data_IF_636896699198
#
_entry.id   IF_636896699198
#
_cell.length_a   1.000
_cell.length_b   1.000
_cell.length_c   1.000
_cell.angle_alpha   90.00
_cell.angle_beta   90.00
_cell.angle_gamma   90.00
#
_symmetry.space_group_name_H-M   'P 1'
#
loop_
_entity.id
_entity.type
_entity.pdbx_description
1 polymer ?
#
# COMPACT_ATOMS: atom_id res chain seq x y z
N UNK A 1 -2.14 -1.33 4.67
CA UNK A 1 -0.80 -1.35 5.03
C UNK A 1 -0.45 0.09 4.70
N UNK A 2 0.05 1.07 5.55
CA UNK A 2 0.43 2.31 6.05
C UNK A 2 1.05 3.00 4.39
N UNK A 3 1.52 4.33 4.24
CA UNK A 3 1.84 5.17 3.25
C UNK A 3 3.62 4.76 3.16
N UNK A 4 3.94 5.21 4.82
CA UNK A 4 5.33 4.42 4.96
C UNK A 4 6.22 3.20 4.82
N UNK A 5 5.11 2.55 4.66
CA UNK A 5 5.58 1.03 3.92
C UNK A 5 5.79 0.84 2.15
N UNK A 6 4.59 1.39 1.63
CA UNK A 6 4.54 2.02 0.70
C UNK A 6 5.87 2.10 0.14
N UNK A 7 5.94 3.75 0.43
CA UNK A 7 7.47 4.46 -0.17
C UNK A 7 8.56 3.67 0.69
N UNK A 8 8.82 3.03 1.27
CA UNK A 8 10.15 2.45 1.49
C UNK A 8 10.08 1.45 0.20
N UNK A 9 9.16 0.59 -0.53
CA UNK A 9 9.58 -0.32 -1.19
C UNK A 9 9.06 0.30 -2.96
N UNK A 10 9.49 1.20 -2.95
CA UNK A 10 9.11 2.27 -4.11
C UNK A 10 9.65 1.68 -5.41
N UNK A 11 11.05 0.95 -5.50
CA UNK A 11 11.31 0.01 -6.08
C UNK A 11 11.26 -1.07 -6.90
N UNK A 12 9.66 -1.33 -5.80
CA UNK A 12 9.48 -2.72 -6.46
C UNK A 12 8.21 -2.12 -6.95
N UNK A 13 7.58 -0.97 -6.79
CA UNK A 13 6.50 -0.42 -7.54
C UNK A 13 5.90 -0.88 -8.77
N UNK A 14 4.92 -1.58 -9.16
CA UNK A 14 4.20 -2.32 -10.35
C UNK A 14 3.17 -1.24 -10.66
N UNK A 15 2.62 -1.46 -12.06
CA UNK A 15 1.45 -0.67 -12.39
C UNK A 15 0.56 -1.45 -12.91
N UNK A 16 -0.97 -0.83 -12.99
CA UNK A 16 -2.02 -1.83 -12.35
C UNK A 16 -2.82 -1.08 -13.74
N UNK A 17 -3.14 -2.33 -14.93
CA UNK A 17 -3.82 -1.82 -16.22
C UNK A 17 -5.46 -1.02 -15.72
N UNK A 18 -5.88 -1.67 -14.93
CA UNK A 18 -7.06 -1.28 -14.33
C UNK A 18 -7.31 -1.01 -12.80
N UNK A 19 -7.27 0.06 -12.32
CA UNK A 19 -7.22 0.35 -11.07
C UNK A 19 -8.85 0.19 -10.56
N UNK A 20 -8.73 -0.42 -9.07
CA UNK A 20 -9.86 -0.60 -8.27
C UNK A 20 -10.51 0.84 -7.85
N UNK A 21 -11.75 1.32 -8.43
CA UNK A 21 -12.25 2.14 -8.52
C UNK A 21 -13.37 1.97 -7.32
N UNK A 22 -14.05 1.23 -6.61
CA UNK A 22 -14.75 0.55 -5.47
C UNK A 22 -14.91 0.87 -4.46
N UNK A 23 -15.42 1.29 -3.57
CA UNK A 23 -15.44 1.48 -2.13
C UNK A 23 -15.02 0.25 -1.52
N UNK A 24 -13.99 0.10 -0.40
CA UNK A 24 -12.97 -0.80 0.41
C UNK A 24 -13.84 -0.75 1.83
N UNK A 25 -14.95 -1.02 2.43
CA UNK A 25 -15.48 -0.46 3.48
C UNK A 25 -14.76 -0.66 5.32
N UNK A 26 -13.37 -2.39 4.67
CA UNK A 26 -12.33 -2.76 5.89
C UNK A 26 -11.78 -2.15 5.76
N UNK A 27 -11.09 -1.04 5.16
CA UNK A 27 -9.87 -0.53 5.53
C UNK A 27 -9.58 0.51 6.38
N UNK A 28 -8.82 0.70 7.34
CA UNK A 28 -8.43 1.16 8.50
C UNK A 28 -8.34 2.84 7.85
N UNK A 29 -8.62 4.10 9.01
CA UNK A 29 -8.50 5.20 8.33
C UNK A 29 -6.91 5.46 7.27
N UNK A 30 -6.13 4.69 8.04
CA UNK A 30 -4.57 5.23 7.30
C UNK A 30 -4.67 4.61 6.04
N UNK A 31 -5.29 2.93 6.02
CA UNK A 31 -5.07 2.19 5.15
C UNK A 31 -6.16 2.86 3.75
N UNK A 32 -7.09 3.74 3.90
CA UNK A 32 -7.76 4.57 3.13
C UNK A 32 -7.65 5.84 2.45
N UNK A 33 -6.82 6.66 3.61
CA UNK A 33 -6.24 7.40 2.81
C UNK A 33 -5.02 6.88 1.87
N UNK A 34 -4.47 5.87 2.19
CA UNK A 34 -3.48 5.32 1.11
C UNK A 34 -3.83 4.95 0.14
N UNK A 35 -5.08 4.36 0.05
CA UNK A 35 -6.16 3.59 -1.23
C UNK A 35 -6.41 4.99 -2.13
N UNK A 36 -6.85 6.18 -1.60
CA UNK A 36 -7.03 7.23 -1.93
C UNK A 36 -6.05 8.27 -2.56
N UNK A 37 -5.24 8.21 -2.44
CA UNK A 37 -3.83 8.39 -2.92
C UNK A 37 -3.47 7.84 -4.18
N UNK A 38 -3.79 6.54 -4.51
CA UNK A 38 -3.54 5.52 -5.38
C UNK A 38 -4.82 5.63 -6.43
N UNK A 39 -5.86 5.84 -6.02
CA UNK A 39 -7.02 6.10 -6.85
C UNK A 39 -6.90 7.46 -7.47
N UNK A 40 -6.04 8.48 -6.79
CA UNK A 40 -6.04 9.87 -7.72
C UNK A 40 -4.88 9.54 -8.03
N UNK A 41 -3.91 9.15 -8.38
CA UNK A 41 -2.67 9.02 -8.94
C UNK A 41 -1.74 9.83 -8.09
N UNK A 42 -1.71 10.30 -6.98
CA UNK A 42 -0.95 11.55 -6.30
C UNK A 42 0.37 10.63 -5.82
N UNK A 43 0.95 9.41 -5.77
CA UNK A 43 1.74 9.04 -5.95
C UNK A 43 2.83 8.47 -7.46
N UNK A 44 2.10 7.68 -8.17
CA UNK A 44 2.09 7.61 -9.75
C UNK A 44 0.98 7.49 -10.26
N UNK A 45 1.06 7.32 -11.73
CA UNK A 45 -0.15 6.91 -12.34
C UNK A 45 -0.53 5.21 -12.52
N UNK A 46 -1.14 4.63 -12.08
CA UNK A 46 -1.52 3.38 -11.88
C UNK A 46 -0.59 2.76 -11.01
N UNK A 47 -0.32 2.55 -10.07
CA UNK A 47 0.28 2.36 -9.25
C UNK A 47 -0.58 1.23 -8.38
N UNK A 48 0.37 0.26 -9.07
CA UNK A 48 0.06 -1.46 -7.81
C UNK A 48 0.08 -1.21 -6.58
N UNK A 49 -1.29 -1.20 -5.76
CA UNK A 49 -0.82 -1.87 -4.47
C UNK A 49 -0.15 -3.16 -4.43
N UNK A 50 1.29 -3.53 -4.00
CA UNK A 50 1.80 -4.56 -3.68
C UNK A 50 1.62 -4.86 -2.47
N UNK A 51 1.37 -5.67 -1.54
CA UNK A 51 1.83 -6.45 -0.86
C UNK A 51 2.33 -7.21 -0.44
N UNK A 52 3.53 -8.67 -1.71
CA UNK A 52 3.33 -9.59 -2.16
C UNK A 52 5.01 -9.05 -1.78
N UNK A 53 5.30 -7.95 -2.10
CA UNK A 53 6.89 -7.60 -2.04
C UNK A 53 7.81 -6.81 -0.98
N UNK A 54 7.01 -7.16 0.24
CA UNK A 54 7.57 -6.48 1.33
C UNK A 54 8.46 -7.10 2.13
N UNK A 55 9.64 -6.69 2.31
CA UNK A 55 10.81 -7.56 3.40
C UNK A 55 10.86 -7.99 4.02
N UNK A 56 10.80 -9.31 4.40
CA UNK A 56 10.50 -10.13 5.28
C UNK A 56 11.06 -9.86 6.97
N UNK A 57 12.07 -8.77 7.41
CA UNK A 57 12.39 -7.93 8.08
C UNK A 57 11.87 -7.28 8.56
N UNK A 58 10.69 -6.60 7.41
CA UNK A 58 9.27 -5.38 7.93
C UNK A 58 8.45 -6.29 8.94
N UNK A 59 8.08 -7.58 7.92
CA UNK A 59 6.82 -8.54 8.81
C UNK A 59 7.79 -8.62 10.01
N UNK A 60 8.51 -9.42 10.66
CA UNK A 60 9.29 -9.22 11.79
C UNK A 60 9.12 -8.21 12.87
N UNK A 61 9.54 -6.44 12.22
CA UNK A 61 9.32 -5.89 13.39
C UNK A 61 7.40 -5.54 13.69
N UNK A 62 6.80 -5.49 12.40
CA UNK A 62 5.16 -5.62 12.88
C UNK A 62 5.19 -6.41 13.45
N UNK A 63 5.38 -7.54 13.86
CA UNK A 63 4.63 -8.81 14.61
C UNK A 63 5.30 -8.62 15.81
N UNK A 64 6.52 -7.72 16.08
CA UNK A 64 7.18 -7.64 17.36
C UNK A 64 6.68 -6.69 18.01
N UNK A 65 5.75 -6.06 17.28
CA UNK A 65 5.07 -4.39 18.05
C UNK A 65 3.78 -5.05 18.67
N UNK A 66 3.49 -6.11 18.17
CA UNK A 66 1.96 -6.45 18.49
C UNK A 66 2.27 -7.73 19.59
N UNK A 67 3.59 -7.68 20.20
CA UNK A 67 3.82 -8.49 21.44
C UNK A 67 3.90 -7.54 22.80
#
# INVERSE_FOLDING_TARGET
>A
MDHGTLLAFAAHWGTETKLTQRDLPRLTPAEQALYDDLREYRLHKNLRLEQECIGFEWLKAALAAFA
#
